data_IF_038673041197
#
_entry.id   IF_038673041197
#
_cell.length_a   1.000
_cell.length_b   1.000
_cell.length_c   1.000
_cell.angle_alpha   90.00
_cell.angle_beta   90.00
_cell.angle_gamma   90.00
#
_symmetry.space_group_name_H-M   'P 1'
#
loop_
_entity.id
_entity.type
_entity.pdbx_description
1 polymer ?
#
# COMPACT_ATOMS: atom_id res chain seq x y z
N UNK A 1 -18.71 18.56 -18.75
CA UNK A 1 -17.43 19.42 -19.22
C UNK A 1 -16.99 19.19 -17.64
N UNK A 2 -16.91 20.32 -16.77
CA UNK A 2 -16.10 20.27 -15.37
C UNK A 2 -16.18 19.35 -14.50
N UNK A 3 -17.33 18.31 -14.66
CA UNK A 3 -17.56 17.33 -13.73
C UNK A 3 -16.73 15.99 -14.68
N UNK A 4 -16.47 15.45 -15.72
CA UNK A 4 -16.39 14.67 -16.42
C UNK A 4 -14.45 14.47 -16.49
N UNK A 5 -14.15 15.94 -16.29
CA UNK A 5 -12.41 16.14 -16.16
C UNK A 5 -11.91 15.57 -15.15
N UNK A 6 -13.21 15.83 -14.18
CA UNK A 6 -12.73 15.56 -12.64
C UNK A 6 -12.85 14.36 -12.49
N UNK A 7 -13.61 13.67 -13.40
CA UNK A 7 -14.12 11.87 -13.10
C UNK A 7 -12.70 11.47 -13.68
N UNK A 8 -12.44 11.77 -14.51
CA UNK A 8 -11.29 11.26 -15.24
C UNK A 8 -9.73 11.23 -14.32
N UNK A 9 -10.06 12.82 -13.87
CA UNK A 9 -8.25 12.57 -12.89
C UNK A 9 -8.56 12.21 -11.43
N UNK A 10 -9.56 11.68 -11.29
CA UNK A 10 -9.53 10.95 -9.99
C UNK A 10 -9.17 9.29 -10.31
N UNK A 11 -10.24 8.93 -11.41
CA UNK A 11 -9.58 7.57 -12.20
C UNK A 11 -8.08 7.35 -12.45
N UNK A 12 -7.49 8.30 -12.71
CA UNK A 12 -6.06 8.10 -12.93
C UNK A 12 -4.95 8.46 -11.67
N UNK A 13 -5.60 8.73 -10.61
CA UNK A 13 -5.29 9.06 -9.15
C UNK A 13 -5.28 7.38 -8.45
N UNK A 14 -6.45 7.10 -8.77
CA UNK A 14 -7.06 5.70 -8.06
C UNK A 14 -6.34 4.59 -8.65
N UNK A 15 -6.00 5.00 -10.62
CA UNK A 15 -5.08 3.61 -11.16
C UNK A 15 -2.88 3.88 -9.85
N UNK A 16 -2.74 5.13 -9.83
CA UNK A 16 -1.71 5.41 -9.19
C UNK A 16 -2.17 4.56 -7.85
N UNK A 17 -2.88 5.08 -7.01
CA UNK A 17 -3.02 4.27 -5.65
C UNK A 17 -3.02 3.05 -5.64
N UNK A 18 -3.72 2.45 -6.93
CA UNK A 18 -3.60 0.97 -7.02
C UNK A 18 -2.16 0.04 -7.32
N UNK A 19 -1.71 0.96 -8.10
CA UNK A 19 -0.23 0.83 -8.66
C UNK A 19 0.24 0.65 -6.81
N UNK A 20 0.42 1.81 -6.29
CA UNK A 20 1.51 1.94 -5.20
C UNK A 20 1.50 0.71 -4.50
N UNK A 21 0.16 0.17 -3.97
CA UNK A 21 -0.49 -1.19 -3.23
C UNK A 21 -0.09 -1.99 -3.48
N UNK A 22 0.17 -2.54 -5.23
CA UNK A 22 1.06 -3.32 -5.49
C UNK A 22 2.40 -3.51 -5.20
N UNK A 23 3.04 -2.33 -5.38
CA UNK A 23 4.53 -2.57 -5.28
C UNK A 23 4.24 -2.84 -3.61
N UNK A 24 3.70 -1.97 -2.47
CA UNK A 24 3.91 -2.00 -1.38
C UNK A 24 3.75 -3.80 -1.14
N UNK A 25 2.63 -4.74 -1.62
CA UNK A 25 2.42 -5.89 -1.44
C UNK A 25 3.93 -6.76 -1.89
N UNK A 26 4.06 -6.43 -3.30
CA UNK A 26 5.65 -6.94 -4.07
C UNK A 26 6.92 -6.60 -2.96
N UNK A 27 7.18 -5.46 -2.10
CA UNK A 27 8.08 -5.44 -1.16
C UNK A 27 7.45 -6.32 -0.40
N UNK A 28 6.61 -6.83 0.26
CA UNK A 28 6.25 -7.55 1.60
C UNK A 28 6.63 -8.87 1.22
N UNK A 29 6.50 -9.04 -0.58
CA UNK A 29 6.92 -10.77 -0.81
C UNK A 29 8.34 -11.38 -0.89
N UNK A 30 8.79 -9.43 -1.05
CA UNK A 30 10.65 -9.77 -1.40
C UNK A 30 11.21 -9.86 -0.07
N UNK A 31 10.80 -9.68 1.17
CA UNK A 31 11.31 -9.02 2.56
C UNK A 31 10.59 -11.09 3.17
N UNK A 32 9.52 -11.35 2.63
CA UNK A 32 9.44 -12.44 3.45
C UNK A 32 10.09 -13.84 2.75
N UNK A 33 10.46 -13.73 1.64
CA UNK A 33 11.07 -15.03 0.59
C UNK A 33 12.77 -14.37 0.96
N UNK A 34 13.18 -13.58 0.47
CA UNK A 34 14.50 -13.08 0.48
C UNK A 34 15.46 -13.13 1.48
N UNK A 35 14.48 -12.71 2.54
CA UNK A 35 15.68 -12.58 3.71
C UNK A 35 14.70 -13.46 4.93
N UNK A 36 13.21 -14.25 4.60
CA UNK A 36 13.36 -15.42 5.60
C UNK A 36 14.25 -16.53 4.88
N UNK A 37 14.07 -17.33 3.79
CA UNK A 37 15.14 -18.36 3.48
C UNK A 37 16.27 -18.58 3.62
N UNK A 38 17.01 -17.22 3.20
CA UNK A 38 18.41 -16.81 2.92
C UNK A 38 19.30 -17.06 4.07
N UNK A 39 19.15 -16.85 5.37
CA UNK A 39 19.24 -16.46 6.91
C UNK A 39 20.87 -16.22 7.28
N UNK A 40 20.87 -15.08 6.07
CA UNK A 40 21.94 -14.45 5.64
C UNK A 40 21.84 -13.07 6.16
N UNK A 41 22.78 -12.74 6.67
CA UNK A 41 23.04 -11.46 7.48
C UNK A 41 23.54 -10.61 6.58
N UNK A 42 22.27 -9.62 5.96
CA UNK A 42 22.06 -8.40 4.74
C UNK A 42 21.70 -7.65 5.54
N UNK A 43 21.87 -7.27 6.91
CA UNK A 43 21.23 -6.04 7.41
C UNK A 43 20.86 -4.69 7.16
N UNK A 44 21.65 -4.34 6.18
CA UNK A 44 21.93 -3.11 5.13
C UNK A 44 20.90 -3.53 4.44
N UNK A 45 20.63 -4.45 3.25
CA UNK A 45 19.35 -4.57 2.21
C UNK A 45 17.84 -4.77 3.28
N UNK A 46 17.86 -5.53 4.08
CA UNK A 46 16.81 -5.40 4.93
C UNK A 46 16.25 -3.60 5.88
N UNK A 47 17.04 -3.43 6.32
CA UNK A 47 16.54 -1.90 6.83
C UNK A 47 16.63 -1.41 5.31
N UNK A 48 17.08 -1.23 4.25
CA UNK A 48 16.45 0.00 2.84
C UNK A 48 14.87 -0.61 2.95
N UNK A 49 14.97 -2.00 2.47
CA UNK A 49 13.31 -2.84 2.45
C UNK A 49 12.47 -1.97 3.26
N UNK A 50 12.41 -1.91 4.38
CA UNK A 50 11.84 -1.71 5.53
C UNK A 50 11.35 -0.27 5.18
N UNK A 51 12.54 0.73 5.20
CA UNK A 51 12.17 2.02 4.66
C UNK A 51 11.32 2.23 3.07
N UNK A 52 11.59 1.65 2.57
CA UNK A 52 10.97 1.65 1.20
C UNK A 52 9.88 1.37 1.41
N UNK A 53 9.66 0.22 2.18
CA UNK A 53 8.22 -0.21 2.27
C UNK A 53 6.81 0.85 3.08
N UNK A 54 7.82 1.58 4.15
CA UNK A 54 7.50 2.79 4.81
C UNK A 54 6.92 3.82 3.91
N UNK A 55 7.67 4.54 2.94
CA UNK A 55 7.92 5.27 2.02
C UNK A 55 6.48 5.17 0.74
N UNK A 56 6.53 3.70 0.49
CA UNK A 56 5.39 3.27 0.00
C UNK A 56 3.73 3.38 0.39
N UNK A 57 4.02 2.64 1.85
CA UNK A 57 2.88 3.19 2.84
C UNK A 57 2.27 4.51 2.85
N UNK A 58 3.28 5.42 2.96
CA UNK A 58 2.79 7.30 3.17
C UNK A 58 2.82 7.44 1.61
N UNK A 59 2.92 6.78 0.79
CA UNK A 59 2.75 7.07 -0.65
C UNK A 59 1.51 6.94 -0.95
N UNK A 60 0.88 5.17 -0.26
CA UNK A 60 -0.50 5.27 -0.84
C UNK A 60 -1.43 5.54 0.22
N UNK A 61 -0.97 5.89 1.62
CA UNK A 61 -1.96 7.30 2.69
C UNK A 61 -2.06 8.59 1.67
N UNK A 62 -1.10 8.96 1.21
CA UNK A 62 -1.16 10.56 0.76
C UNK A 62 -1.98 10.39 -0.28
N UNK A 63 -1.68 9.56 -1.35
CA UNK A 63 -2.19 9.15 -2.44
C UNK A 63 -4.08 9.25 -2.07
N UNK A 64 -4.31 8.27 -1.37
CA UNK A 64 -5.62 7.95 -0.76
C UNK A 64 -6.36 9.39 -0.69
N UNK A 65 -5.14 9.99 0.66
CA UNK A 65 -5.93 11.20 0.93
C UNK A 65 -6.34 12.09 -0.31
N UNK A 66 -5.42 12.30 -1.19
CA UNK A 66 -5.73 13.37 -2.18
C UNK A 66 -7.38 12.98 -3.24
N UNK A 67 -7.09 11.50 -2.97
CA UNK A 67 -8.32 10.61 -3.82
C UNK A 67 -9.45 11.42 -3.02
N UNK A 68 -9.86 11.75 -1.51
CA UNK A 68 -10.70 11.90 -0.74
C UNK A 68 -11.05 13.34 -0.71
N UNK A 69 -9.97 14.32 -1.06
CA UNK A 69 -10.30 15.63 -0.68
C UNK A 69 -10.85 15.98 -2.49
N UNK A 70 -10.53 15.40 -3.53
CA UNK A 70 -11.39 15.29 -4.72
C UNK A 70 -12.47 15.09 -4.55
N UNK A 71 -12.76 14.00 -4.48
CA UNK A 71 -14.12 13.34 -3.55
C UNK A 71 -14.88 14.02 -3.25
N UNK A 72 -14.36 14.38 -2.20
CA UNK A 72 -15.18 15.91 -1.00
C UNK A 72 -15.56 16.96 -1.73
N UNK A 73 -14.84 17.62 -2.82
CA UNK A 73 -15.25 18.85 -3.65
C UNK A 73 -16.89 18.10 -4.40
N UNK A 74 -16.92 16.94 -5.07
CA UNK A 74 -18.29 16.75 -5.99
C UNK A 74 -19.17 16.47 -4.89
N UNK A 75 -18.95 15.04 -3.42
CA UNK A 75 -19.93 15.14 -2.85
C UNK A 75 -19.32 14.73 -1.54
N UNK A 76 -19.90 15.92 -0.08
CA UNK A 76 -19.27 15.39 0.73
C UNK A 76 -19.55 14.01 1.42
N UNK A 77 -20.28 13.48 1.10
CA UNK A 77 -20.36 12.20 1.92
C UNK A 77 -19.72 10.85 1.47
N UNK A 78 -18.84 11.70 0.97
CA UNK A 78 -17.98 10.35 0.46
C UNK A 78 -16.19 10.98 0.58
N UNK A 79 -16.70 11.30 2.53
CA UNK A 79 -15.12 11.59 3.32
C UNK A 79 -14.86 10.76 3.73
N UNK A 80 -12.98 10.78 3.89
CA UNK A 80 -12.23 9.71 4.17
C UNK A 80 -12.13 8.14 3.63
N UNK A 81 -13.32 7.49 3.09
CA UNK A 81 -12.89 6.46 2.06
C UNK A 81 -12.15 6.02 2.08
N UNK A 82 -11.02 6.25 1.01
CA UNK A 82 -9.93 6.21 0.83
C UNK A 82 -9.23 6.28 1.69
N UNK A 83 -8.94 6.82 2.20
CA UNK A 83 -7.78 7.51 3.77
C UNK A 83 -8.21 5.95 4.52
N UNK A 84 -9.53 5.66 5.10
CA UNK A 84 -9.55 4.55 5.55
C UNK A 84 -9.31 3.47 4.71
N UNK A 85 -9.89 3.11 3.83
CA UNK A 85 -9.25 2.07 3.24
C UNK A 85 -7.68 1.67 2.66
N UNK A 86 -6.71 2.85 2.95
CA UNK A 86 -5.65 2.93 2.44
C UNK A 86 -4.56 2.76 3.93
N UNK A 87 -5.33 3.00 4.58
CA UNK A 87 -4.85 2.83 6.44
C UNK A 87 -5.02 0.64 6.38
N UNK A 88 -6.69 0.64 6.08
CA UNK A 88 -6.77 -0.94 6.50
C UNK A 88 -5.91 -1.83 5.47
N UNK A 89 -5.44 -1.23 4.17
CA UNK A 89 -4.70 -2.22 2.96
C UNK A 89 -3.58 -2.12 3.35
N UNK A 90 -3.31 -1.13 3.74
CA UNK A 90 -1.52 -0.88 3.87
C UNK A 90 -1.33 -1.63 5.23
N UNK A 91 -1.97 -1.79 6.27
CA UNK A 91 -1.89 -2.29 7.79
C UNK A 91 -2.09 -3.42 7.22
N UNK A 92 -2.35 -3.97 6.31
CA UNK A 92 -2.94 -5.66 6.35
C UNK A 92 -1.82 -6.05 5.36
N UNK A 93 -1.15 -5.38 4.44
CA UNK A 93 0.07 -5.53 4.38
C UNK A 93 0.82 -6.14 4.53
N UNK A 94 1.42 -5.28 6.14
CA UNK A 94 2.45 -5.38 6.56
C UNK A 94 1.67 -6.92 7.29
N UNK A 95 0.53 -7.21 7.85
CA UNK A 95 0.29 -8.49 8.43
C UNK A 95 -0.02 -9.47 7.67
N UNK A 96 -0.12 -9.51 6.79
CA UNK A 96 -0.16 -10.47 5.81
C UNK A 96 1.05 -11.05 5.42
N UNK A 97 2.67 -9.92 5.50
CA UNK A 97 3.69 -10.80 5.18
C UNK A 97 4.03 -11.62 6.55
N UNK A 98 3.67 -11.05 7.60
CA UNK A 98 4.27 -12.00 8.72
C UNK A 98 3.24 -12.99 8.94
N UNK A 99 2.25 -13.22 8.71
CA UNK A 99 1.10 -14.47 8.88
C UNK A 99 1.30 -15.15 7.90
N UNK A 100 1.60 -14.82 6.83
CA UNK A 100 2.16 -15.59 5.61
C UNK A 100 2.92 -16.52 5.92
N UNK A 101 4.31 -16.31 6.54
CA UNK A 101 5.07 -17.07 6.97
C UNK A 101 5.00 -18.01 7.96
N UNK A 102 4.68 -17.49 9.03
CA UNK A 102 3.90 -18.31 10.70
C UNK A 102 3.61 -19.19 10.00
N UNK A 103 2.36 -19.32 8.71
CA UNK A 103 1.18 -19.98 8.47
C UNK A 103 1.84 -21.45 7.84
N UNK A 104 3.22 -20.81 6.55
CA UNK A 104 3.71 -21.88 6.17
C UNK A 104 4.90 -22.77 6.67
N UNK A 105 5.07 -21.76 7.37
CA UNK A 105 6.47 -22.86 8.77
C UNK A 105 5.58 -23.82 9.51
N UNK A 106 4.31 -23.56 9.81
CA UNK A 106 3.26 -24.56 11.01
C UNK A 106 2.89 -25.86 9.79
N UNK A 107 2.97 -25.49 8.54
CA UNK A 107 1.89 -26.39 7.75
C UNK A 107 3.25 -27.33 7.33
N UNK A 108 4.62 -27.16 6.91
CA UNK A 108 5.57 -28.22 6.50
C UNK A 108 7.30 -28.52 8.09
#
# INVERSE_FOLDING_TARGET
MKDEDLSDAVIQIQCIWAFLLLALYAAGFIDARLFSESGAPFPEREEILIKAQRVLFFGVMTVGFLIDIVRMRQNRNYAYQYLLLSLVMGSFSEMISGWHWKFWSSFF
#
